data_IF_365268139485
#
_entry.id   IF_365268139485
#
_cell.length_a   1.000
_cell.length_b   1.000
_cell.length_c   1.000
_cell.angle_alpha   90.00
_cell.angle_beta   90.00
_cell.angle_gamma   90.00
#
_symmetry.space_group_name_H-M   'P 1'
#
loop_
_entity.id
_entity.type
_entity.pdbx_description
1 polymer ?
#
# COMPACT_ATOMS: atom_id res chain seq x y z
N UNK A 1 16.19 -3.80 17.59
CA UNK A 1 16.13 -2.54 17.26
C UNK A 1 17.86 -1.94 17.20
N UNK A 2 17.93 -0.63 16.34
CA UNK A 2 19.13 -0.33 15.90
C UNK A 2 18.74 1.10 16.26
N UNK A 3 19.77 1.82 16.60
CA UNK A 3 20.02 3.79 16.34
C UNK A 3 19.62 4.17 18.33
N UNK A 4 20.15 4.91 17.82
CA UNK A 4 19.81 6.02 19.40
C UNK A 4 17.90 6.36 19.80
N UNK A 5 17.82 5.25 20.32
CA UNK A 5 16.16 6.52 20.64
C UNK A 5 16.22 6.85 21.94
N UNK A 6 15.70 8.06 21.81
CA UNK A 6 15.03 8.33 22.97
C UNK A 6 13.90 8.15 24.22
N UNK A 7 14.08 8.87 24.82
CA UNK A 7 12.67 8.53 26.06
C UNK A 7 10.88 8.52 25.07
N UNK A 8 11.35 8.95 23.79
CA UNK A 8 10.58 9.61 23.17
C UNK A 8 9.67 7.97 22.06
N UNK A 9 10.48 7.29 22.24
CA UNK A 9 10.36 5.85 21.66
C UNK A 9 9.49 4.67 22.73
N UNK A 10 8.33 4.43 22.30
CA UNK A 10 7.39 3.84 22.48
C UNK A 10 6.85 2.34 21.81
N UNK A 11 7.14 1.26 22.58
CA UNK A 11 6.43 -0.11 21.82
C UNK A 11 5.87 -0.86 22.87
N UNK A 12 4.47 -1.00 22.10
CA UNK A 12 3.56 -1.61 23.40
C UNK A 12 2.42 -2.87 22.46
N UNK A 13 2.19 -3.85 23.08
CA UNK A 13 1.37 -4.85 22.34
C UNK A 13 -0.29 -4.97 23.18
N UNK A 14 -1.24 -4.39 22.44
CA UNK A 14 -2.32 -4.75 23.78
C UNK A 14 -3.52 -5.10 22.07
N UNK A 15 -3.94 -5.98 22.72
CA UNK A 15 -5.54 -6.48 22.45
C UNK A 15 -4.68 -7.49 20.57
N UNK A 16 -3.64 -8.14 21.09
CA UNK A 16 -3.09 -8.52 19.30
C UNK A 16 -2.45 -7.14 18.45
N UNK A 17 -2.37 -6.84 18.63
CA UNK A 17 -1.60 -5.19 18.14
C UNK A 17 -0.65 -4.65 18.67
N UNK A 18 0.22 -4.90 17.69
CA UNK A 18 2.18 -4.04 18.43
C UNK A 18 1.81 -2.55 17.59
N UNK A 19 2.17 -1.56 18.50
CA UNK A 19 1.78 -0.24 18.60
C UNK A 19 3.84 0.36 18.61
N UNK A 20 4.22 0.89 17.32
CA UNK A 20 5.55 1.15 17.67
C UNK A 20 5.61 3.08 17.26
N UNK A 21 5.79 3.89 18.12
CA UNK A 21 5.74 5.31 17.64
C UNK A 21 6.92 5.80 18.25
N UNK A 22 7.43 6.64 17.44
CA UNK A 22 8.45 7.65 17.98
C UNK A 22 8.12 9.13 18.00
N UNK A 23 8.57 10.31 18.73
CA UNK A 23 7.78 11.70 18.02
C UNK A 23 9.30 12.05 17.79
N UNK A 24 8.97 12.76 16.29
CA UNK A 24 10.56 13.29 15.93
C UNK A 24 11.28 14.21 17.05
N UNK A 25 12.24 14.27 16.84
CA UNK A 25 13.43 15.23 17.36
C UNK A 25 14.28 15.70 16.28
N UNK A 26 14.75 16.45 16.01
CA UNK A 26 15.57 17.37 15.00
C UNK A 26 16.68 17.05 15.37
N UNK A 27 17.39 17.18 16.58
CA UNK A 27 18.59 16.37 17.14
C UNK A 27 19.31 15.38 16.81
N UNK A 28 18.36 14.18 16.19
CA UNK A 28 18.63 13.12 16.48
C UNK A 28 19.32 13.03 14.53
N UNK A 29 20.81 12.55 14.91
CA UNK A 29 21.59 11.85 13.51
C UNK A 29 20.61 10.69 12.45
N UNK A 30 20.46 9.60 13.94
CA UNK A 30 20.07 8.63 13.23
C UNK A 30 18.71 8.16 12.98
N UNK A 31 18.45 7.18 11.99
CA UNK A 31 16.88 7.08 11.94
C UNK A 31 16.54 5.36 12.98
N UNK A 32 15.47 5.66 13.77
CA UNK A 32 15.54 4.35 14.66
C UNK A 32 15.07 2.93 13.73
N UNK A 33 15.87 2.07 13.59
CA UNK A 33 15.37 0.59 13.38
C UNK A 33 14.52 0.08 14.09
N UNK A 34 13.71 -0.79 13.60
CA UNK A 34 12.97 -1.80 14.61
C UNK A 34 12.39 -3.03 13.62
N UNK A 35 12.98 -4.19 14.37
CA UNK A 35 12.88 -5.52 13.31
C UNK A 35 11.59 -5.76 13.97
N UNK A 36 10.64 -6.51 13.46
CA UNK A 36 9.17 -7.40 13.72
C UNK A 36 9.54 -8.59 13.51
N UNK A 37 9.35 -9.52 14.37
CA UNK A 37 9.17 -10.52 13.82
C UNK A 37 7.81 -11.25 14.46
N UNK A 38 6.77 -11.57 13.49
CA UNK A 38 5.51 -12.35 13.05
C UNK A 38 5.25 -13.82 13.02
N UNK A 39 3.97 -14.42 13.34
CA UNK A 39 3.25 -15.32 12.61
C UNK A 39 2.33 -15.18 11.51
N UNK A 40 1.76 -14.43 11.41
CA UNK A 40 0.70 -13.99 11.16
C UNK A 40 0.13 -12.08 11.37
N UNK A 41 0.04 -12.12 9.81
CA UNK A 41 -0.63 -10.50 10.10
C UNK A 41 -2.04 -10.25 9.79
N UNK A 42 -2.94 -9.82 10.00
CA UNK A 42 -3.85 -9.37 9.43
C UNK A 42 -4.53 -8.00 8.90
N UNK A 43 -3.78 -7.01 9.87
CA UNK A 43 -3.95 -5.54 9.36
C UNK A 43 -2.14 -4.57 9.82
N UNK A 44 -2.14 -3.92 8.74
CA UNK A 44 -0.49 -3.62 9.05
C UNK A 44 -1.21 -1.30 8.57
N UNK A 45 -0.43 -0.93 9.17
CA UNK A 45 -0.44 0.98 9.63
C UNK A 45 1.15 1.17 9.65
N UNK A 46 0.84 2.12 8.44
CA UNK A 46 2.15 2.75 8.86
C UNK A 46 1.84 4.41 8.49
N UNK A 47 2.22 5.30 9.55
CA UNK A 47 2.41 6.68 9.13
C UNK A 47 3.32 7.46 9.44
N UNK A 48 3.82 7.95 8.61
CA UNK A 48 5.15 8.45 8.61
C UNK A 48 6.42 7.45 8.75
N UNK A 49 6.33 6.41 8.68
CA UNK A 49 7.80 5.36 8.60
C UNK A 49 7.94 4.24 7.57
N UNK A 50 8.95 4.14 7.14
CA UNK A 50 9.18 2.97 6.13
C UNK A 50 9.09 1.44 6.62
N UNK A 51 8.21 0.87 5.67
CA UNK A 51 8.07 -0.49 6.02
C UNK A 51 8.68 -1.07 5.11
N UNK A 52 9.96 -1.98 5.58
CA UNK A 52 10.00 -3.57 4.49
C UNK A 52 9.54 -4.80 4.66
N UNK A 53 8.77 -5.79 4.27
CA UNK A 53 9.08 -6.53 4.32
C UNK A 53 9.40 -8.02 4.14
N UNK A 54 10.75 -8.46 4.79
CA UNK A 54 11.51 -9.53 4.20
C UNK A 54 10.83 -11.02 4.06
N UNK A 55 11.06 -11.57 2.75
CA UNK A 55 10.29 -12.93 2.36
C UNK A 55 8.71 -12.55 1.95
N UNK A 56 7.86 -13.13 1.75
CA UNK A 56 6.34 -12.90 1.18
C UNK A 56 5.37 -13.44 2.02
N UNK A 57 4.72 -12.22 2.25
CA UNK A 57 3.87 -11.80 3.49
C UNK A 57 2.49 -13.07 2.62
N UNK A 58 2.18 -13.80 3.73
CA UNK A 58 0.89 -14.49 3.63
C UNK A 58 0.18 -14.02 4.31
N UNK A 59 -1.44 -14.11 3.87
CA UNK A 59 -2.56 -13.79 4.13
C UNK A 59 -3.82 -14.40 4.03
N UNK A 60 -4.89 -14.72 4.18
CA UNK A 60 -5.84 -14.93 3.94
C UNK A 60 -6.94 -13.39 3.56
N UNK A 61 -6.56 -12.78 4.50
CA UNK A 61 -7.14 -11.25 4.27
C UNK A 61 -6.29 -10.48 4.99
N UNK A 62 -5.83 -9.22 4.46
CA UNK A 62 -4.90 -8.47 5.05
C UNK A 62 -5.73 -6.91 4.39
N UNK A 63 -5.61 -6.00 5.49
CA UNK A 63 -5.89 -4.67 5.69
C UNK A 63 -4.36 -3.77 6.17
N UNK A 64 -4.72 -2.81 4.58
CA UNK A 64 -3.55 -2.03 4.65
C UNK A 64 -3.47 -0.96 4.51
N UNK A 65 -3.06 0.23 5.78
CA UNK A 65 -3.01 1.60 5.59
C UNK A 65 -1.69 2.12 5.64
N UNK A 66 -1.77 3.09 4.69
CA UNK A 66 -0.57 3.87 4.45
C UNK A 66 -0.24 5.17 4.28
N UNK A 67 0.07 5.98 5.28
CA UNK A 67 -0.14 7.51 5.22
C UNK A 67 0.84 8.50 5.60
N UNK A 68 0.78 9.88 5.81
CA UNK A 68 1.74 10.62 6.34
C UNK A 68 3.03 10.75 5.71
N UNK A 69 3.11 10.59 4.29
CA UNK A 69 4.60 10.13 3.76
C UNK A 69 5.53 9.15 3.76
N UNK A 70 4.50 7.82 4.60
CA UNK A 70 4.98 6.40 4.77
C UNK A 70 5.51 5.59 3.34
N UNK A 71 6.41 4.96 3.59
CA UNK A 71 6.41 3.77 2.26
C UNK A 71 6.45 2.51 2.77
N UNK A 72 5.75 1.93 1.93
CA UNK A 72 5.96 0.10 2.03
C UNK A 72 6.02 -0.17 0.96
N UNK A 73 7.31 -1.76 1.44
CA UNK A 73 7.28 -2.71 0.49
C UNK A 73 7.08 -4.16 0.86
N UNK A 74 6.64 -4.85 -0.25
CA UNK A 74 6.29 -6.11 0.43
C UNK A 74 6.23 -6.79 -0.64
N UNK A 75 6.48 -7.84 -0.61
CA UNK A 75 5.81 -9.35 -1.68
C UNK A 75 4.79 -10.22 -1.06
N UNK A 76 3.73 -10.02 -1.43
CA UNK A 76 2.50 -10.55 -1.09
C UNK A 76 2.30 -11.89 -1.42
N UNK A 77 1.49 -12.83 -0.94
CA UNK A 77 0.36 -13.87 -1.10
C UNK A 77 -0.70 -13.76 -0.40
N UNK A 78 -1.55 -12.69 -1.04
CA UNK A 78 -3.00 -12.39 -0.52
C UNK A 78 -4.09 -13.10 -1.09
N UNK A 79 -5.09 -13.49 -0.48
CA UNK A 79 -6.50 -13.83 -1.01
C UNK A 79 -7.44 -12.39 -0.95
N UNK A 80 -7.61 -11.95 -0.15
CA UNK A 80 -8.64 -10.50 0.03
C UNK A 80 -7.63 -9.28 0.67
N UNK A 81 -7.11 -8.42 -0.28
CA UNK A 81 -6.16 -7.36 0.31
C UNK A 81 -7.23 -5.82 0.14
N UNK A 82 -7.25 -5.47 0.88
CA UNK A 82 -7.70 -3.84 1.22
C UNK A 82 -6.28 -3.21 1.16
N UNK A 83 -6.67 -1.86 0.52
CA UNK A 83 -5.49 -1.28 0.58
C UNK A 83 -6.17 -0.07 0.84
N UNK A 84 -5.48 0.99 1.68
CA UNK A 84 -5.73 2.55 1.96
C UNK A 84 -5.03 3.74 1.58
N UNK A 85 -4.65 4.04 0.93
CA UNK A 85 -3.06 5.22 1.14
C UNK A 85 -3.51 6.32 0.52
N UNK A 86 -2.89 7.48 1.38
CA UNK A 86 -3.07 8.74 1.59
C UNK A 86 -1.55 9.65 1.98
N UNK A 87 -1.63 11.14 1.79
CA UNK A 87 -0.98 11.77 2.49
C UNK A 87 0.53 11.50 1.49
N UNK A 88 0.37 11.60 0.41
CA UNK A 88 2.07 11.14 -0.49
C UNK A 88 2.82 10.51 -0.25
N UNK A 89 2.00 9.34 0.23
CA UNK A 89 3.11 7.92 0.86
C UNK A 89 3.30 7.02 -0.52
N UNK A 90 4.09 6.38 -0.63
CA UNK A 90 4.40 5.06 -1.62
C UNK A 90 4.23 3.56 -1.09
N UNK A 91 4.08 2.63 -2.02
CA UNK A 91 3.65 1.46 -1.82
C UNK A 91 4.51 0.75 -3.41
N UNK A 92 5.66 0.19 -3.04
CA UNK A 92 6.32 -1.18 -3.85
C UNK A 92 5.48 -2.54 -3.12
N UNK A 93 4.87 -2.99 -4.56
CA UNK A 93 4.14 -4.50 -4.25
C UNK A 93 4.35 -5.14 -5.52
N UNK A 94 4.45 -6.41 -5.06
CA UNK A 94 4.87 -7.85 -6.13
C UNK A 94 4.31 -9.19 -5.31
N UNK A 95 4.07 -10.17 -5.95
CA UNK A 95 3.30 -11.63 -6.07
C UNK A 95 2.08 -11.32 -6.57
N UNK A 96 1.29 -11.69 -5.95
CA UNK A 96 -0.30 -12.12 -5.75
C UNK A 96 -1.44 -11.91 -4.82
N UNK A 97 -2.06 -11.49 -6.00
CA UNK A 97 -3.41 -11.14 -5.10
C UNK A 97 -4.72 -11.54 -5.78
N UNK A 98 -5.31 -12.00 -4.96
CA UNK A 98 -6.79 -12.43 -5.64
C UNK A 98 -8.12 -11.24 -5.71
N UNK A 99 -8.22 -11.15 -4.78
CA UNK A 99 -8.78 -9.65 -4.67
C UNK A 99 -8.86 -8.74 -3.97
N UNK A 100 -8.38 -7.02 -5.11
CA UNK A 100 -7.49 -6.11 -4.52
C UNK A 100 -8.99 -5.10 -4.28
N UNK A 101 -9.28 -4.32 -3.18
CA UNK A 101 -9.66 -3.11 -3.13
C UNK A 101 -8.86 -2.11 -2.86
N UNK A 102 -8.19 -1.12 -3.23
CA UNK A 102 -7.83 -0.54 -2.91
C UNK A 102 -8.24 1.41 -3.77
N UNK A 103 -8.04 2.15 -2.24
CA UNK A 103 -8.26 3.49 -1.99
C UNK A 103 -6.86 4.24 -1.83
N UNK A 104 -6.72 5.51 -3.32
CA UNK A 104 -4.82 5.98 -3.23
C UNK A 104 -5.77 7.33 -3.17
N UNK A 105 -5.61 8.14 -2.10
CA UNK A 105 -5.99 9.63 -2.67
C UNK A 105 -4.06 10.40 -1.85
N UNK A 106 -3.63 10.98 -3.21
CA UNK A 106 -2.23 11.30 -3.08
C UNK A 106 -0.63 10.35 -3.03
N UNK A 107 0.04 10.30 -3.40
CA UNK A 107 0.79 9.30 -3.72
C UNK A 107 0.86 8.66 -4.87
N UNK A 108 1.67 7.33 -4.26
CA UNK A 108 2.18 6.46 -5.72
C UNK A 108 2.25 4.80 -5.43
N UNK A 109 1.25 3.96 -5.89
CA UNK A 109 1.32 2.57 -5.82
C UNK A 109 1.91 2.33 -6.82
N UNK A 110 3.19 1.49 -6.71
CA UNK A 110 3.85 0.97 -8.12
C UNK A 110 3.35 -0.46 -7.85
N UNK A 111 2.71 -1.24 -8.47
CA UNK A 111 1.89 -2.72 -8.39
C UNK A 111 2.26 -3.45 -9.66
N UNK A 112 2.90 -3.02 -10.41
CA UNK A 112 2.97 -3.78 -11.75
C UNK A 112 3.71 -5.40 -11.92
N UNK A 113 3.94 -5.54 -10.88
CA UNK A 113 4.85 -7.25 -10.11
C UNK A 113 3.74 -7.52 -9.18
N UNK A 114 2.57 -6.99 -9.48
CA UNK A 114 2.04 -7.60 -8.28
C UNK A 114 0.35 -8.26 -9.11
N UNK A 115 0.37 -9.81 -9.39
CA UNK A 115 -0.19 -10.03 -10.29
C UNK A 115 -1.55 -10.28 -9.19
N UNK A 116 -2.84 -9.19 -9.94
CA UNK A 116 -3.99 -9.17 -9.25
C UNK A 116 -5.68 -9.86 -10.34
N UNK A 117 -5.95 -10.73 -9.86
CA UNK A 117 -7.49 -11.75 -10.60
C UNK A 117 -7.72 -10.53 -10.66
N UNK A 118 -8.83 -10.34 -9.56
CA UNK A 118 -9.59 -9.08 -9.45
C UNK A 118 -9.11 -7.90 -8.74
N UNK A 119 -9.54 -6.29 -9.36
CA UNK A 119 -9.28 -5.54 -8.88
C UNK A 119 -10.07 -4.30 -9.23
N UNK A 120 -10.68 -3.76 -7.93
CA UNK A 120 -11.80 -2.60 -7.29
C UNK A 120 -10.40 -1.42 -6.92
N UNK A 121 -10.32 -0.13 -7.61
CA UNK A 121 -9.47 1.05 -7.83
C UNK A 121 -10.41 1.97 -7.78
N UNK A 122 -10.15 2.79 -6.93
CA UNK A 122 -10.45 4.00 -6.65
C UNK A 122 -8.91 5.45 -6.43
N UNK A 123 -8.55 5.94 -7.36
CA UNK A 123 -7.64 6.89 -7.25
C UNK A 123 -8.07 8.44 -7.34
N UNK A 124 -7.56 9.03 -6.57
CA UNK A 124 -7.82 10.57 -6.74
C UNK A 124 -6.87 11.05 -6.26
N UNK A 125 -6.96 12.77 -6.38
CA UNK A 125 -5.82 13.66 -6.14
C UNK A 125 -4.73 13.51 -6.53
N UNK A 126 -4.32 13.54 -7.91
CA UNK A 126 -3.30 13.51 -8.78
C UNK A 126 -2.63 11.91 -8.49
N UNK A 127 -3.13 10.81 -7.58
CA UNK A 127 -2.87 9.70 -7.12
C UNK A 127 -2.22 9.12 -8.55
N UNK A 128 -0.83 8.05 -8.32
CA UNK A 128 -0.47 7.16 -9.52
C UNK A 128 -0.49 5.88 -9.44
N UNK A 129 -1.40 5.02 -9.45
CA UNK A 129 -1.31 3.31 -9.35
C UNK A 129 -0.91 2.67 -10.73
N UNK A 130 0.06 1.42 -10.65
CA UNK A 130 0.12 0.87 -11.52
C UNK A 130 0.16 -0.71 -11.14
N UNK A 131 -0.67 -1.20 -11.93
CA UNK A 131 -1.34 -2.86 -11.74
C UNK A 131 -0.82 -3.54 -12.71
N UNK A 132 -0.61 -5.43 -12.65
CA UNK A 132 -1.50 -6.27 -13.39
C UNK A 132 -2.38 -7.09 -12.93
N UNK A 133 -3.15 -6.70 -13.91
CA UNK A 133 -4.83 -7.49 -13.66
C UNK A 133 -4.84 -8.51 -14.49
N UNK A 134 -5.28 -10.06 -14.36
CA UNK A 134 -5.79 -10.43 -15.31
C UNK A 134 -6.83 -10.85 -15.72
N UNK A 135 -7.82 -10.61 -14.69
CA UNK A 135 -9.67 -11.24 -14.83
C UNK A 135 -10.31 -10.07 -14.74
N UNK A 136 -10.71 -9.29 -13.69
CA UNK A 136 -11.50 -8.16 -13.65
C UNK A 136 -11.13 -6.90 -13.24
N UNK A 137 -11.02 -5.62 -13.48
CA UNK A 137 -11.10 -4.44 -13.58
C UNK A 137 -11.89 -3.61 -13.16
N UNK A 138 -12.09 -2.98 -12.03
CA UNK A 138 -13.31 -1.92 -12.14
C UNK A 138 -12.43 -0.39 -11.47
N UNK A 139 -12.14 0.30 -12.25
CA UNK A 139 -11.81 1.74 -12.13
C UNK A 139 -12.60 2.81 -11.99
N UNK A 140 -11.79 3.77 -11.19
CA UNK A 140 -12.54 5.23 -10.72
C UNK A 140 -11.43 6.09 -10.59
N UNK A 141 -11.50 7.20 -11.27
CA UNK A 141 -9.91 8.39 -11.39
C UNK A 141 -11.34 9.64 -11.03
N UNK A 142 -10.34 10.19 -10.28
CA UNK A 142 -10.99 11.66 -10.16
C UNK A 142 -9.60 12.62 -10.04
N UNK A 143 -9.56 14.31 -10.32
CA UNK A 143 -9.20 15.17 -9.91
C UNK A 143 -7.49 14.36 -10.57
N UNK A 144 -7.11 14.41 -11.36
CA UNK A 144 -5.82 14.22 -12.37
C UNK A 144 -5.27 13.23 -11.92
N UNK A 145 -6.04 11.53 -11.14
CA UNK A 145 -5.37 10.87 -10.72
C UNK A 145 -5.02 9.83 -12.24
N UNK A 146 -3.89 9.03 -12.00
CA UNK A 146 -4.03 8.13 -13.13
C UNK A 146 -3.69 6.54 -12.72
N UNK A 147 -4.60 6.09 -13.19
CA UNK A 147 -4.42 4.54 -13.48
C UNK A 147 -3.92 3.83 -14.38
N UNK A 148 -2.43 3.01 -14.31
CA UNK A 148 -2.24 2.29 -15.46
C UNK A 148 -2.25 0.73 -15.26
N UNK A 149 -2.82 0.41 -16.22
CA UNK A 149 -2.64 -1.22 -15.97
C UNK A 149 -1.92 -2.09 -17.27
N UNK A 150 -1.74 -2.96 -16.79
CA UNK A 150 -1.23 -3.99 -18.00
C UNK A 150 -1.62 -5.12 -17.56
N UNK A 151 -1.98 -6.28 -18.19
CA UNK A 151 -2.35 -7.56 -18.62
C UNK A 151 -4.22 -7.68 -19.43
N UNK A 152 -4.73 -8.50 -19.45
CA UNK A 152 -6.09 -8.89 -20.60
C UNK A 152 -7.08 -9.32 -19.79
N UNK A 153 -7.83 -8.45 -18.47
CA UNK A 153 -8.71 -9.05 -17.76
C UNK A 153 -10.00 -9.17 -18.94
N UNK A 154 -10.87 -9.60 -18.70
CA UNK A 154 -12.09 -10.41 -19.52
C UNK A 154 -13.21 -8.82 -19.39
N UNK A 155 -13.14 -8.85 -18.10
CA UNK A 155 -13.89 -7.76 -17.37
C UNK A 155 -13.21 -6.37 -16.85
N UNK A 156 -13.59 -5.28 -17.90
CA UNK A 156 -12.89 -3.82 -17.84
C UNK A 156 -14.46 -3.02 -17.50
N UNK A 157 -14.17 -2.51 -16.48
CA UNK A 157 -15.52 -1.57 -15.88
C UNK A 157 -14.45 -0.09 -15.55
N UNK A 158 -14.13 0.59 -16.37
CA UNK A 158 -13.78 1.86 -16.01
C UNK A 158 -14.29 2.87 -16.61
N UNK A 159 -14.75 3.84 -15.82
CA UNK A 159 -15.32 4.87 -16.44
C UNK A 159 -15.85 6.37 -15.62
N UNK A 160 -16.07 6.47 -14.70
CA UNK A 160 -15.79 8.12 -14.00
C UNK A 160 -14.70 8.30 -14.00
N UNK A 161 -14.05 9.19 -15.11
CA UNK A 161 -13.15 10.19 -15.02
C UNK A 161 -13.61 11.18 -15.06
N UNK A 162 -13.13 11.49 -14.20
CA UNK A 162 -14.21 13.09 -13.68
C UNK A 162 -12.63 14.17 -13.19
N UNK A 163 -12.63 15.40 -13.89
CA UNK A 163 -11.62 16.22 -13.84
C UNK A 163 -10.58 15.76 -13.68
N UNK A 164 -9.99 15.47 -15.17
CA UNK A 164 -8.49 14.95 -15.54
C UNK A 164 -8.14 13.96 -15.34
N UNK A 165 -9.16 12.95 -14.70
CA UNK A 165 -8.53 11.52 -14.30
C UNK A 165 -8.70 10.54 -15.43
N UNK A 166 -7.32 9.51 -15.54
CA UNK A 166 -7.31 8.57 -15.94
C UNK A 166 -6.97 7.44 -16.40
N UNK A 167 -7.17 6.17 -17.36
CA UNK A 167 -7.33 5.43 -16.80
C UNK A 167 -6.41 4.64 -18.37
N UNK A 168 -5.47 3.88 -18.52
CA UNK A 168 -4.57 3.49 -19.38
C UNK A 168 -4.16 2.24 -19.15
N UNK A 169 -4.25 1.40 -20.54
CA UNK A 169 -3.89 0.04 -20.40
C UNK A 169 -2.69 0.51 -21.12
N UNK A 170 -1.50 -0.18 -20.72
CA UNK A 170 -0.24 -0.40 -20.91
C UNK A 170 0.71 -1.92 -21.07
N UNK A 171 1.21 -1.84 -22.02
CA UNK A 171 1.95 -3.44 -22.44
C UNK A 171 2.83 -4.06 -21.51
#
# INVERSE_FOLDING_TARGET
>A
TKGSYTTKFRAEVKDKTLRISEKPDSRRPERTEVTVYYNALRAVSLSGAAATFEGTLAAAVLDVTVNRKASLTAKLEVKDLKMEQTGYSTANLSGSVRYLTLYVSTGKVAASDLEVMSAEVNAQSKAEVSLWITDRFVGKTTTNARISYKGDPKIVRGGAKFMGGEINRVE
#
